data_IF_796620206034
#
_entry.id   IF_796620206034
#
_cell.length_a   1.000
_cell.length_b   1.000
_cell.length_c   1.000
_cell.angle_alpha   90.00
_cell.angle_beta   90.00
_cell.angle_gamma   90.00
#
_symmetry.space_group_name_H-M   'P 1'
#
loop_
_entity.id
_entity.type
_entity.pdbx_description
1 polymer ?
#
# COMPACT_ATOMS: atom_id res chain seq x y z
N UNK A 1 2.86 -10.64 46.50
CA UNK A 1 1.86 -10.25 46.06
C UNK A 1 0.48 -10.47 46.39
N UNK A 2 -0.13 -9.42 46.60
CA UNK A 2 -1.86 -9.43 47.16
C UNK A 2 -2.21 -10.91 46.44
N UNK A 3 -3.17 -11.32 47.26
CA UNK A 3 -3.72 -12.29 46.22
C UNK A 3 -5.08 -12.46 45.05
N UNK A 4 -5.51 -10.77 45.18
CA UNK A 4 -6.28 -10.04 44.30
C UNK A 4 -5.41 -9.59 43.30
N UNK A 5 -3.99 -9.58 43.06
CA UNK A 5 -3.26 -8.62 42.08
C UNK A 5 -3.26 -10.26 41.63
N UNK A 6 -3.18 -11.17 41.76
CA UNK A 6 -2.79 -12.63 41.14
C UNK A 6 -4.27 -12.96 40.21
N UNK A 7 -4.94 -12.70 41.04
CA UNK A 7 -6.57 -13.19 40.39
C UNK A 7 -6.88 -12.52 39.06
N UNK A 8 -6.81 -10.58 38.99
CA UNK A 8 -7.19 -9.71 38.36
C UNK A 8 -6.09 -9.95 37.19
N UNK A 9 -4.88 -10.70 37.27
CA UNK A 9 -3.92 -11.58 35.94
C UNK A 9 -4.34 -12.67 35.50
N UNK A 10 -4.18 -13.42 36.46
CA UNK A 10 -4.99 -15.28 35.68
C UNK A 10 -5.80 -14.60 34.74
N UNK A 11 -7.46 -13.74 35.35
CA UNK A 11 -8.51 -13.83 34.59
C UNK A 11 -8.33 -13.16 33.41
N UNK A 12 -7.15 -12.24 33.44
CA UNK A 12 -7.04 -11.13 32.03
C UNK A 12 -6.19 -11.89 31.58
N UNK A 13 -5.35 -12.47 31.64
CA UNK A 13 -4.26 -13.51 30.68
C UNK A 13 -5.52 -14.45 30.23
N UNK A 14 -6.16 -15.66 30.95
CA UNK A 14 -6.86 -16.49 30.70
C UNK A 14 -8.23 -15.53 29.39
N UNK A 15 -8.81 -14.45 29.64
CA UNK A 15 -9.39 -13.90 29.02
C UNK A 15 -9.09 -13.44 27.56
N UNK A 16 -7.80 -12.91 26.91
CA UNK A 16 -7.06 -13.08 26.30
C UNK A 16 -6.56 -13.64 25.53
N UNK A 17 -6.69 -15.17 25.55
CA UNK A 17 -6.10 -16.36 25.34
C UNK A 17 -7.35 -16.44 24.09
N UNK A 18 -6.12 -16.67 22.88
CA UNK A 18 -7.48 -16.78 21.53
C UNK A 18 -6.99 -18.08 20.86
N UNK A 19 -5.57 -19.05 21.62
CA UNK A 19 -5.30 -20.00 21.25
C UNK A 19 -6.62 -21.25 21.04
N UNK A 20 -5.88 -22.04 20.29
CA UNK A 20 -6.63 -23.41 19.63
C UNK A 20 -6.89 -24.47 20.84
N UNK A 21 -6.41 -24.27 21.95
CA UNK A 21 -6.18 -25.72 22.86
C UNK A 21 -7.10 -25.96 24.06
N UNK A 22 -8.32 -25.28 23.94
CA UNK A 22 -9.13 -24.84 24.52
C UNK A 22 -9.24 -24.17 25.93
N UNK A 23 -9.84 -23.63 26.47
CA UNK A 23 -9.99 -23.28 27.90
C UNK A 23 -8.72 -23.64 28.90
N UNK A 24 -8.79 -25.16 29.00
CA UNK A 24 -7.81 -25.01 29.77
C UNK A 24 -6.57 -25.26 29.94
N UNK A 25 -6.27 -25.39 28.10
CA UNK A 25 -4.53 -25.33 28.27
C UNK A 25 -4.32 -23.77 27.51
N UNK A 26 -5.19 -22.52 27.86
CA UNK A 26 -5.31 -21.34 28.42
C UNK A 26 -4.95 -21.15 29.73
N UNK A 27 -5.26 -22.07 30.57
CA UNK A 27 -5.18 -21.65 32.03
C UNK A 27 -3.81 -22.24 32.42
N UNK A 28 -2.99 -23.35 31.86
CA UNK A 28 -1.73 -24.21 31.82
C UNK A 28 -0.61 -22.72 31.47
N UNK A 29 -0.80 -22.31 30.24
CA UNK A 29 0.05 -21.28 29.71
C UNK A 29 0.23 -20.15 30.60
N UNK A 30 -0.79 -19.76 31.16
CA UNK A 30 -1.34 -18.37 32.51
C UNK A 30 -0.48 -18.24 33.66
N UNK A 31 -0.49 -19.86 33.82
CA UNK A 31 0.14 -20.21 35.10
C UNK A 31 1.83 -20.53 35.14
N UNK A 32 2.31 -21.35 33.67
CA UNK A 32 3.57 -21.13 33.42
C UNK A 32 4.50 -19.91 33.63
N UNK A 33 3.37 -18.91 32.54
CA UNK A 33 4.21 -17.56 32.73
C UNK A 33 4.52 -16.56 33.87
N UNK A 34 3.30 -16.66 35.09
CA UNK A 34 3.23 -16.47 36.15
C UNK A 34 4.08 -16.72 37.24
N UNK A 35 4.62 -18.02 36.99
CA UNK A 35 5.54 -18.78 37.70
C UNK A 35 6.98 -18.18 37.18
N UNK A 36 7.33 -18.08 35.90
CA UNK A 36 8.46 -17.75 35.49
C UNK A 36 8.43 -15.48 35.97
N UNK A 37 8.03 -15.10 36.35
CA UNK A 37 7.28 -14.07 36.78
C UNK A 37 8.10 -14.09 38.18
N UNK A 38 8.10 -15.39 38.86
CA UNK A 38 8.20 -15.33 40.71
C UNK A 38 8.05 -14.85 41.70
N UNK A 39 6.20 -14.56 41.22
CA UNK A 39 5.56 -13.91 42.45
C UNK A 39 4.44 -14.78 42.97
N UNK A 40 4.61 -16.22 42.89
CA UNK A 40 3.21 -16.97 43.02
C UNK A 40 4.26 -18.44 42.96
N UNK A 41 3.77 -19.20 43.64
CA UNK A 41 3.62 -20.61 44.02
C UNK A 41 2.49 -21.45 42.94
N UNK A 42 3.31 -22.19 42.08
CA UNK A 42 2.13 -23.26 41.55
C UNK A 42 0.93 -24.03 41.92
N UNK A 43 0.62 -24.10 43.60
CA UNK A 43 -0.33 -24.45 43.95
C UNK A 43 -1.40 -22.89 43.99
N UNK A 44 -0.60 -21.85 44.46
CA UNK A 44 -1.96 -20.93 44.80
C UNK A 44 -2.53 -20.44 43.39
N UNK A 45 -1.77 -20.61 42.00
CA UNK A 45 -1.98 -20.05 40.47
C UNK A 45 -2.81 -21.59 40.30
N UNK A 46 -2.60 -22.28 40.68
CA UNK A 46 -3.83 -23.75 39.97
C UNK A 46 -4.95 -23.81 40.78
N UNK A 47 -4.72 -23.40 42.25
CA UNK A 47 -6.26 -23.31 42.79
C UNK A 47 -7.09 -22.00 42.22
N UNK A 48 -6.47 -20.76 42.27
CA UNK A 48 -7.18 -19.67 41.04
C UNK A 48 -7.51 -19.77 39.74
N UNK A 49 -6.90 -20.71 38.82
CA UNK A 49 -7.29 -20.84 37.47
C UNK A 49 -8.14 -22.26 38.01
N UNK A 50 -8.97 -22.73 38.74
CA UNK A 50 -9.74 -23.87 38.47
C UNK A 50 -8.80 -25.04 37.89
N UNK A 51 -7.82 -25.51 38.25
CA UNK A 51 -7.27 -26.85 37.56
C UNK A 51 -6.18 -27.63 38.68
N UNK A 52 -6.10 -29.10 38.28
CA UNK A 52 -5.80 -29.68 39.38
C UNK A 52 -4.34 -29.42 39.27
N UNK A 53 -2.83 -29.67 40.17
CA UNK A 53 -2.11 -29.71 39.79
C UNK A 53 -1.08 -30.56 39.32
N UNK A 54 -1.66 -31.86 39.25
CA UNK A 54 -1.15 -32.90 38.59
C UNK A 54 -1.43 -32.91 36.92
N UNK A 55 -2.84 -32.43 36.63
CA UNK A 55 -2.93 -32.28 35.31
C UNK A 55 -2.10 -30.81 34.93
N UNK A 56 -1.57 -29.81 35.47
CA UNK A 56 -0.38 -28.94 35.11
C UNK A 56 0.70 -29.30 34.73
N UNK A 57 1.07 -30.25 35.93
CA UNK A 57 2.42 -30.78 35.76
C UNK A 57 2.73 -32.16 34.71
N UNK A 58 1.41 -32.92 34.25
CA UNK A 58 1.24 -33.70 33.11
C UNK A 58 1.38 -32.75 31.83
N UNK A 59 0.39 -31.92 31.64
CA UNK A 59 0.68 -30.92 30.72
C UNK A 59 2.00 -30.67 30.09
N UNK A 60 2.75 -30.15 31.56
CA UNK A 60 4.52 -29.48 31.34
C UNK A 60 5.07 -30.54 31.25
N UNK A 61 4.91 -31.89 31.14
CA UNK A 61 5.84 -32.88 30.99
C UNK A 61 5.11 -33.80 29.57
N UNK A 62 4.17 -33.42 28.84
CA UNK A 62 3.54 -34.18 27.67
C UNK A 62 4.33 -33.86 26.49
N UNK A 63 4.78 -34.57 25.79
CA UNK A 63 5.40 -34.58 24.43
C UNK A 63 4.53 -33.54 23.52
N UNK A 64 5.29 -32.99 22.58
CA UNK A 64 4.22 -32.33 21.05
C UNK A 64 3.40 -33.18 20.80
N UNK A 65 2.53 -32.70 19.88
CA UNK A 65 1.64 -33.60 19.61
C UNK A 65 2.55 -33.07 17.91
N UNK A 66 2.23 -33.90 16.78
CA UNK A 66 2.68 -33.48 15.86
C UNK A 66 2.28 -32.27 15.15
N UNK A 67 0.81 -31.56 15.36
CA UNK A 67 0.52 -30.36 15.01
C UNK A 67 1.26 -28.86 15.63
N UNK A 68 1.76 -29.40 16.58
CA UNK A 68 2.62 -28.23 17.25
C UNK A 68 4.28 -28.44 16.77
N UNK A 69 4.73 -30.01 16.61
CA UNK A 69 5.68 -29.57 16.05
C UNK A 69 5.50 -28.99 14.74
N UNK A 70 4.29 -28.90 13.62
CA UNK A 70 4.56 -28.76 12.71
C UNK A 70 4.68 -26.92 12.34
N UNK A 71 3.09 -26.71 13.73
CA UNK A 71 3.25 -25.08 13.47
C UNK A 71 4.46 -24.57 14.04
N UNK A 72 5.68 -25.28 14.97
CA UNK A 72 6.82 -24.52 15.40
C UNK A 72 7.76 -24.63 13.78
N UNK A 73 7.79 -25.86 12.83
CA UNK A 73 8.08 -25.51 11.59
C UNK A 73 7.97 -24.39 11.04
N UNK A 74 6.40 -24.59 10.82
CA UNK A 74 6.08 -23.21 9.77
C UNK A 74 6.35 -21.95 10.01
N UNK A 75 6.15 -21.99 12.04
CA UNK A 75 7.07 -20.54 12.80
C UNK A 75 8.49 -20.14 11.58
N UNK A 76 9.38 -21.06 12.02
CA UNK A 76 10.65 -20.86 11.71
C UNK A 76 10.72 -20.72 10.16
N UNK A 77 9.85 -20.82 9.26
CA UNK A 77 9.84 -20.81 7.88
C UNK A 77 9.53 -19.22 7.66
N UNK A 78 8.52 -18.67 8.67
CA UNK A 78 7.73 -17.71 8.43
C UNK A 78 9.60 -16.99 8.94
N UNK A 79 10.02 -16.96 10.06
CA UNK A 79 11.29 -16.10 9.89
C UNK A 79 11.90 -15.73 9.17
N UNK A 80 12.02 -16.97 8.49
CA UNK A 80 13.27 -16.65 6.83
C UNK A 80 12.69 -16.09 6.38
N UNK A 81 11.60 -16.16 5.96
CA UNK A 81 10.50 -15.38 4.85
C UNK A 81 10.76 -13.81 5.11
N UNK A 82 9.88 -13.47 6.81
CA UNK A 82 9.91 -12.08 6.89
C UNK A 82 11.31 -11.36 7.14
N UNK A 83 12.52 -12.37 7.39
CA UNK A 83 14.22 -11.77 7.60
C UNK A 83 14.30 -11.29 5.55
N UNK A 84 13.79 -11.76 5.09
CA UNK A 84 14.18 -12.04 3.63
C UNK A 84 14.02 -10.90 3.23
N UNK A 85 12.35 -10.21 3.37
CA UNK A 85 11.60 -9.44 2.90
C UNK A 85 11.65 -7.76 3.57
N UNK A 86 12.38 -8.11 5.05
CA UNK A 86 12.52 -6.74 5.83
C UNK A 86 11.31 -6.76 6.48
N UNK A 87 10.92 -7.78 7.09
CA UNK A 87 9.19 -7.78 7.55
C UNK A 87 8.50 -6.90 6.76
N UNK A 88 8.69 -6.94 5.42
CA UNK A 88 7.22 -6.57 4.42
C UNK A 88 6.22 -7.77 3.90
N UNK A 89 6.30 -9.16 4.33
CA UNK A 89 6.22 -9.89 3.09
C UNK A 89 4.52 -9.69 4.12
N UNK A 90 4.26 -9.94 4.96
CA UNK A 90 2.66 -10.22 5.75
C UNK A 90 1.68 -11.43 5.59
N UNK A 91 0.83 -11.93 5.69
CA UNK A 91 1.01 -13.38 6.27
C UNK A 91 0.16 -14.10 4.57
N UNK A 92 -0.22 -12.82 4.02
CA UNK A 92 -0.27 -13.19 2.36
C UNK A 92 0.68 -13.93 1.92
N UNK A 93 1.73 -13.12 2.27
CA UNK A 93 2.79 -13.30 1.10
C UNK A 93 3.59 -14.50 1.55
N UNK A 94 3.33 -14.50 2.34
CA UNK A 94 3.99 -15.67 3.34
C UNK A 94 3.47 -17.23 3.10
N UNK A 95 1.89 -17.10 3.12
CA UNK A 95 1.58 -18.15 2.55
C UNK A 95 1.71 -18.58 1.38
N UNK A 96 2.08 -18.01 -0.02
CA UNK A 96 2.25 -18.15 -1.11
C UNK A 96 3.75 -18.80 -1.31
N UNK A 97 4.58 -18.24 -0.67
CA UNK A 97 5.70 -18.69 -0.25
C UNK A 97 6.06 -20.13 -0.06
N UNK A 98 5.43 -20.04 1.30
CA UNK A 98 5.19 -21.70 2.50
C UNK A 98 4.79 -22.48 1.21
N UNK A 99 3.68 -22.44 0.69
CA UNK A 99 3.03 -23.50 -0.52
C UNK A 99 3.85 -23.31 -1.96
N UNK A 100 5.17 -22.67 -1.74
CA UNK A 100 6.22 -23.07 -2.95
C UNK A 100 4.75 -22.49 -4.11
N UNK A 101 4.24 -21.38 -4.42
CA UNK A 101 3.04 -21.30 -5.63
C UNK A 101 3.70 -20.65 -6.22
N UNK A 102 4.45 -19.85 -5.99
CA UNK A 102 5.29 -19.22 -6.95
C UNK A 102 6.61 -19.42 -7.70
N UNK A 103 7.27 -21.02 -7.12
CA UNK A 103 8.39 -21.63 -7.38
C UNK A 103 8.57 -21.68 -8.88
N UNK A 104 6.93 -22.25 -9.56
CA UNK A 104 7.48 -22.56 -11.19
C UNK A 104 8.08 -21.69 -12.00
N UNK A 105 8.48 -20.25 -11.76
CA UNK A 105 8.84 -19.64 -12.64
C UNK A 105 10.34 -19.37 -12.30
N UNK A 106 10.81 -19.08 -11.15
CA UNK A 106 12.20 -18.63 -10.63
C UNK A 106 12.90 -19.56 -9.70
N UNK A 107 14.51 -19.45 -10.60
CA UNK A 107 15.51 -20.28 -9.69
C UNK A 107 16.06 -19.25 -8.74
N UNK A 108 15.43 -20.21 -7.35
CA UNK A 108 16.10 -19.07 -5.92
C UNK A 108 16.62 -19.96 -5.13
N UNK A 109 18.04 -19.91 -5.40
CA UNK A 109 17.96 -20.65 -4.18
C UNK A 109 17.77 -20.04 -2.79
N UNK A 110 18.31 -20.60 -1.80
CA UNK A 110 18.18 -20.71 -0.40
C UNK A 110 16.61 -20.37 0.40
N UNK A 111 15.29 -21.05 0.60
CA UNK A 111 14.61 -21.35 1.44
C UNK A 111 14.94 -22.63 2.35
N UNK A 112 15.50 -22.71 3.62
CA UNK A 112 15.74 -24.48 4.48
C UNK A 112 14.78 -25.16 4.49
N UNK A 113 13.80 -24.67 4.16
CA UNK A 113 12.47 -25.65 4.47
C UNK A 113 11.20 -25.89 3.59
N UNK A 114 10.80 -27.12 4.20
CA UNK A 114 9.69 -27.96 2.86
C UNK A 114 8.59 -28.69 3.36
N UNK A 115 7.53 -28.49 2.83
CA UNK A 115 6.33 -28.91 3.58
C UNK A 115 5.16 -29.22 2.70
N UNK A 116 5.16 -31.04 3.11
CA UNK A 116 4.75 -32.03 2.08
C UNK A 116 3.06 -31.88 2.25
N UNK A 117 2.91 -31.36 2.78
CA UNK A 117 1.27 -30.72 2.80
C UNK A 117 0.55 -28.96 2.77
N UNK A 118 0.10 -28.75 2.04
CA UNK A 118 -0.82 -27.56 2.11
C UNK A 118 -1.23 -26.71 3.07
N UNK A 119 -0.32 -25.39 3.26
CA UNK A 119 -0.46 -24.37 4.44
C UNK A 119 -1.80 -23.54 4.29
N UNK A 120 -2.94 -23.73 5.08
CA UNK A 120 -3.84 -22.71 5.07
C UNK A 120 -3.50 -21.06 5.83
N UNK A 121 -4.13 -20.21 4.88
CA UNK A 121 -4.07 -18.80 5.08
C UNK A 121 -4.57 -18.32 6.56
N UNK A 122 -5.64 -19.33 7.00
CA UNK A 122 -5.73 -19.15 8.66
C UNK A 122 -4.76 -19.51 9.45
N UNK A 123 -3.73 -20.49 9.45
CA UNK A 123 -3.15 -21.51 10.41
C UNK A 123 -1.41 -20.42 10.22
N UNK A 124 -1.42 -19.69 9.27
CA UNK A 124 -0.39 -18.79 8.62
C UNK A 124 -0.64 -17.37 9.09
N UNK A 125 -1.51 -17.06 9.80
CA UNK A 125 -2.24 -15.78 10.23
C UNK A 125 -2.32 -15.84 11.65
N UNK A 126 -2.56 -16.89 11.94
CA UNK A 126 -2.82 -17.44 13.68
C UNK A 126 -1.70 -17.54 14.18
N UNK A 127 -0.45 -18.18 13.56
CA UNK A 127 1.06 -18.53 14.23
C UNK A 127 1.51 -17.02 13.88
N UNK A 128 1.58 -16.49 13.19
CA UNK A 128 2.22 -15.02 12.71
C UNK A 128 1.31 -13.97 14.35
N UNK A 129 -0.21 -14.01 14.34
CA UNK A 129 -0.34 -12.95 15.76
C UNK A 129 -0.16 -14.10 16.70
N UNK A 130 0.07 -14.90 16.99
CA UNK A 130 0.27 -15.64 18.21
C UNK A 130 2.12 -14.99 18.85
N UNK A 131 2.52 -15.16 17.92
CA UNK A 131 4.24 -14.47 17.80
C UNK A 131 4.32 -13.25 18.11
N UNK A 132 3.14 -12.33 17.39
CA UNK A 132 3.51 -10.53 16.85
C UNK A 132 4.26 -10.75 16.10
N UNK A 133 3.91 -11.06 14.62
CA UNK A 133 5.09 -11.14 14.10
C UNK A 133 3.78 -10.01 13.33
N UNK A 134 4.41 -8.90 12.42
CA UNK A 134 3.22 -8.30 11.62
C UNK A 134 4.37 -7.69 10.62
N UNK A 135 3.18 -7.40 9.38
CA UNK A 135 4.39 -6.58 8.19
C UNK A 135 4.67 -5.37 8.48
N UNK A 136 5.63 -4.93 9.04
CA UNK A 136 5.91 -3.48 8.43
C UNK A 136 5.86 -2.88 7.14
N UNK A 137 4.56 -2.54 7.20
CA UNK A 137 3.85 -1.37 6.01
C UNK A 137 4.41 -0.21 6.44
N UNK A 138 5.12 0.29 5.13
CA UNK A 138 5.47 1.78 5.29
C UNK A 138 4.35 2.56 5.31
N UNK A 139 4.13 2.77 6.49
CA UNK A 139 2.77 4.30 6.47
C UNK A 139 2.94 5.37 5.68
N UNK A 140 1.99 5.98 5.07
CA UNK A 140 2.20 7.21 4.26
C UNK A 140 2.56 7.70 4.57
N UNK A 141 3.47 9.31 4.78
CA UNK A 141 3.58 10.14 5.48
C UNK A 141 2.71 10.74 4.75
N UNK A 142 1.52 11.86 5.40
CA UNK A 142 1.13 12.83 5.47
C UNK A 142 1.92 14.41 5.56
N UNK A 143 3.29 14.33 5.12
CA UNK A 143 4.18 15.57 5.33
C UNK A 143 3.78 16.13 4.27
N UNK A 144 2.85 16.56 3.86
CA UNK A 144 2.48 17.53 2.44
C UNK A 144 2.09 18.49 3.11
N UNK A 145 3.13 19.47 3.97
CA UNK A 145 2.54 20.82 4.27
C UNK A 145 1.98 21.45 2.98
N UNK A 146 0.87 21.72 3.69
CA UNK A 146 -0.18 22.70 2.81
C UNK A 146 0.64 23.95 2.42
N UNK A 147 1.88 23.56 1.19
CA UNK A 147 2.24 24.98 0.69
C UNK A 147 1.17 25.93 0.51
N UNK A 148 1.16 27.07 0.59
CA UNK A 148 0.28 28.18 0.68
C UNK A 148 -1.07 27.86 -1.13
N UNK A 149 -2.12 27.72 -1.25
CA UNK A 149 -3.40 27.81 -1.88
C UNK A 149 -2.96 29.40 -2.93
N UNK A 150 -1.79 29.69 -3.47
CA UNK A 150 -1.43 30.90 -4.07
C UNK A 150 -2.59 30.76 -5.07
N UNK A 151 -2.85 29.54 -5.76
CA UNK A 151 -4.11 29.41 -6.94
C UNK A 151 -5.24 29.15 -6.01
N UNK A 152 -6.48 29.79 -6.20
CA UNK A 152 -7.52 29.57 -5.95
C UNK A 152 -8.69 29.39 -6.78
N UNK A 153 -7.86 28.82 -7.90
CA UNK A 153 -8.64 27.87 -9.12
C UNK A 153 -9.28 26.76 -8.26
N UNK A 154 -10.92 26.58 -8.59
CA UNK A 154 -11.69 25.42 -8.44
C UNK A 154 -11.10 24.45 -8.92
N UNK A 155 -12.01 23.73 -9.09
CA UNK A 155 -12.80 21.99 -9.85
C UNK A 155 -13.50 22.94 -10.96
N UNK A 156 -13.58 23.80 -11.72
CA UNK A 156 -14.52 24.13 -12.82
C UNK A 156 -14.83 23.12 -13.67
N UNK A 157 -14.54 22.29 -14.18
CA UNK A 157 -14.67 21.20 -14.88
C UNK A 157 -15.85 20.16 -14.27
N UNK A 158 -15.51 20.36 -13.07
CA UNK A 158 -16.35 19.13 -12.59
C UNK A 158 -16.57 17.60 -12.77
N UNK A 159 -16.19 17.16 -13.33
CA UNK A 159 -15.79 15.86 -14.33
C UNK A 159 -17.26 16.34 -15.70
N UNK A 160 -16.99 17.10 -16.07
CA UNK A 160 -17.98 16.99 -17.26
C UNK A 160 -17.15 16.91 -18.62
N UNK A 161 -16.79 15.70 -18.60
CA UNK A 161 -16.09 14.79 -19.74
C UNK A 161 -16.44 14.60 -21.00
N UNK A 162 -18.06 14.71 -21.18
CA UNK A 162 -18.96 15.06 -22.33
C UNK A 162 -18.84 16.13 -22.74
N UNK A 163 -18.18 16.88 -24.21
CA UNK A 163 -18.26 18.01 -24.44
C UNK A 163 -19.27 17.92 -25.25
N UNK A 164 -19.89 18.91 -25.80
CA UNK A 164 -20.95 18.84 -27.10
C UNK A 164 -19.81 19.06 -28.61
N UNK A 165 -19.68 20.34 -27.97
CA UNK A 165 -18.10 20.59 -29.43
C UNK A 165 -16.85 20.21 -29.39
N UNK A 166 -16.18 20.51 -30.09
CA UNK A 166 -14.54 20.85 -30.32
C UNK A 166 -14.09 21.79 -29.68
N UNK A 167 -13.12 21.87 -29.23
CA UNK A 167 -12.01 23.03 -28.50
C UNK A 167 -12.63 23.94 -27.25
N UNK A 168 -13.76 23.30 -26.61
CA UNK A 168 -14.56 23.99 -25.31
C UNK A 168 -13.28 24.10 -24.26
N UNK A 169 -12.73 22.36 -23.71
CA UNK A 169 -11.96 22.28 -22.91
C UNK A 169 -10.45 21.57 -23.29
N UNK A 170 -9.62 22.01 -23.27
CA UNK A 170 -8.47 21.18 -23.22
C UNK A 170 -8.00 20.42 -21.95
N UNK A 171 -7.48 19.47 -22.25
CA UNK A 171 -7.02 18.85 -20.69
C UNK A 171 -5.63 18.61 -21.26
N UNK A 172 -5.10 18.37 -19.45
CA UNK A 172 -3.48 18.11 -20.34
C UNK A 172 -2.63 17.36 -18.97
N UNK A 173 -1.81 16.80 -18.76
CA UNK A 173 -1.03 16.33 -18.07
C UNK A 173 0.43 16.06 -18.35
N UNK A 174 1.59 15.75 -17.59
CA UNK A 174 2.94 15.30 -18.15
C UNK A 174 3.44 14.08 -17.29
N UNK A 175 3.54 12.82 -18.18
CA UNK A 175 3.96 11.78 -17.69
C UNK A 175 5.21 11.51 -18.11
N UNK A 176 6.03 10.80 -16.53
CA UNK A 176 7.77 10.29 -16.82
C UNK A 176 8.06 9.30 -17.52
N UNK A 177 8.38 9.46 -18.26
CA UNK A 177 8.60 8.01 -18.70
C UNK A 177 10.55 7.86 -18.76
N UNK A 178 11.30 6.62 -18.53
CA UNK A 178 11.85 6.11 -18.79
C UNK A 178 12.94 5.24 -20.01
N UNK A 179 14.12 5.58 -19.97
CA UNK A 179 14.66 4.98 -21.35
C UNK A 179 16.41 4.24 -21.15
N UNK A 180 16.72 3.72 -22.18
CA UNK A 180 18.25 3.17 -22.52
C UNK A 180 18.48 2.15 -21.27
N UNK A 181 19.43 1.62 -20.87
CA UNK A 181 19.79 0.61 -20.17
C UNK A 181 19.71 0.64 -19.18
N UNK A 182 18.91 -0.19 -18.80
CA UNK A 182 18.27 -0.45 -16.98
C UNK A 182 17.45 0.66 -16.28
N UNK A 183 16.63 1.84 -17.87
CA UNK A 183 16.12 2.29 -17.36
C UNK A 183 16.48 3.93 -16.56
N UNK A 184 17.89 3.72 -16.84
CA UNK A 184 18.47 4.85 -16.54
C UNK A 184 18.24 6.34 -16.48
N UNK A 185 17.79 6.45 -18.10
CA UNK A 185 17.47 7.94 -18.26
C UNK A 185 15.80 7.63 -18.13
N UNK A 186 15.97 9.41 -17.87
CA UNK A 186 14.66 10.08 -17.64
C UNK A 186 14.00 11.26 -18.67
N UNK A 187 12.43 11.15 -18.81
CA UNK A 187 11.97 12.27 -19.75
C UNK A 187 10.85 12.23 -19.54
N UNK A 188 10.17 13.31 -20.10
CA UNK A 188 9.01 14.09 -19.69
C UNK A 188 7.99 14.12 -21.19
N UNK A 189 6.99 13.62 -20.89
CA UNK A 189 5.68 13.68 -22.16
C UNK A 189 4.77 14.27 -21.74
N UNK A 190 4.89 15.33 -22.41
CA UNK A 190 3.63 16.65 -22.17
C UNK A 190 2.60 16.21 -23.10
N UNK A 191 1.35 16.60 -23.15
CA UNK A 191 0.34 16.81 -23.61
C UNK A 191 -1.16 16.78 -23.50
N UNK A 192 -1.54 17.37 -24.75
CA UNK A 192 -2.63 18.55 -24.76
C UNK A 192 -3.44 17.69 -25.17
N UNK A 193 -5.01 17.39 -24.95
CA UNK A 193 -5.86 16.72 -25.81
C UNK A 193 -7.32 17.68 -25.75
N UNK A 194 -7.88 17.89 -26.88
CA UNK A 194 -9.16 18.06 -26.52
C UNK A 194 -10.74 17.03 -26.19
N UNK A 195 -11.15 17.42 -25.31
CA UNK A 195 -11.93 16.90 -24.29
C UNK A 195 -13.24 16.40 -25.29
N UNK A 196 -13.63 17.01 -26.28
CA UNK A 196 -14.49 16.65 -26.93
C UNK A 196 -14.46 14.91 -27.50
N UNK A 197 -13.26 14.52 -27.97
CA UNK A 197 -13.02 13.35 -29.02
C UNK A 197 -11.69 12.81 -27.74
N UNK A 198 -11.53 13.31 -27.05
CA UNK A 198 -9.38 12.70 -26.65
C UNK A 198 -8.72 12.98 -27.56
N UNK A 199 -9.17 13.65 -28.57
CA UNK A 199 -8.05 13.39 -29.73
C UNK A 199 -7.03 14.47 -29.12
N UNK A 200 -5.31 14.02 -29.19
CA UNK A 200 -4.04 14.67 -29.17
C UNK A 200 -3.75 15.86 -30.03
N UNK A 201 -4.06 17.27 -29.42
CA UNK A 201 -3.60 18.41 -30.19
C UNK A 201 -2.38 18.52 -30.40
N UNK A 202 -1.18 18.39 -29.30
CA UNK A 202 -0.16 18.29 -29.60
C UNK A 202 0.66 17.77 -28.38
N UNK A 203 1.90 17.92 -28.44
CA UNK A 203 2.83 16.99 -27.83
C UNK A 203 4.03 17.37 -27.60
N UNK A 204 5.06 17.05 -26.60
CA UNK A 204 6.11 18.08 -25.95
C UNK A 204 7.11 17.30 -25.24
N UNK A 205 8.41 16.77 -25.54
CA UNK A 205 9.15 16.44 -24.71
C UNK A 205 9.99 17.03 -24.18
N UNK A 206 10.17 16.86 -23.23
CA UNK A 206 11.16 17.49 -22.25
C UNK A 206 12.14 16.61 -21.04
N UNK A 207 13.37 17.57 -20.49
CA UNK A 207 13.89 16.59 -19.58
C UNK A 207 13.35 16.68 -18.35
N UNK A 208 12.65 17.79 -17.87
CA UNK A 208 12.03 18.12 -16.69
C UNK A 208 10.87 18.92 -17.24
N UNK A 209 9.70 18.98 -15.90
CA UNK A 209 8.59 19.56 -16.37
C UNK A 209 8.64 20.87 -15.85
N UNK A 210 8.33 22.30 -16.82
CA UNK A 210 8.84 23.10 -16.46
C UNK A 210 7.28 24.09 -17.07
N UNK A 211 7.11 25.36 -16.41
CA UNK A 211 6.37 26.09 -16.60
C UNK A 211 6.06 26.84 -18.73
N UNK A 212 7.71 26.92 -18.89
CA UNK A 212 8.42 27.12 -20.07
C UNK A 212 7.68 26.04 -21.13
N UNK A 213 8.07 24.64 -20.33
CA UNK A 213 7.64 23.38 -21.12
C UNK A 213 6.25 23.12 -21.34
N UNK A 214 5.38 23.54 -20.28
CA UNK A 214 4.08 23.57 -20.15
C UNK A 214 3.09 24.52 -21.48
N UNK A 215 3.83 26.38 -21.15
CA UNK A 215 3.78 27.17 -22.14
C UNK A 215 3.51 26.58 -23.72
N UNK A 216 4.64 25.90 -23.77
CA UNK A 216 5.02 25.34 -24.87
C UNK A 216 4.17 24.76 -26.11
N UNK A 217 3.76 23.68 -25.45
CA UNK A 217 3.07 22.68 -25.32
C UNK A 217 1.31 23.12 -26.21
N UNK A 218 1.37 24.09 -25.11
CA UNK A 218 0.04 24.65 -25.90
C UNK A 218 0.36 25.90 -26.82
N UNK A 219 1.07 26.37 -26.77
CA UNK A 219 1.14 27.80 -28.13
C UNK A 219 1.17 26.41 -29.33
N UNK A 220 2.21 25.37 -29.41
CA UNK A 220 1.68 24.50 -30.51
C UNK A 220 0.30 24.01 -30.96
N UNK A 221 -0.28 23.43 -29.84
CA UNK A 221 -1.87 23.00 -30.09
C UNK A 221 -2.55 24.49 -30.19
N UNK A 222 -2.67 25.80 -30.19
CA UNK A 222 -3.13 26.80 -30.62
C UNK A 222 -2.76 27.24 -31.85
N UNK A 223 -1.49 26.72 -32.30
CA UNK A 223 -1.12 27.30 -33.90
C UNK A 223 -1.54 26.02 -34.62
N UNK A 224 -1.47 24.87 -34.09
CA UNK A 224 -2.26 23.95 -34.72
C UNK A 224 -3.89 23.93 -35.24
N UNK A 225 -4.57 24.29 -34.33
CA UNK A 225 -6.07 24.62 -34.34
C UNK A 225 -6.53 25.48 -34.79
N UNK A 226 -5.48 26.71 -34.66
CA UNK A 226 -5.80 27.94 -35.03
C UNK A 226 -6.99 28.36 -34.27
N UNK A 227 -7.20 28.39 -33.43
CA UNK A 227 -7.98 28.90 -32.25
C UNK A 227 -7.55 28.22 -30.53
N UNK A 228 -7.81 29.38 -29.26
CA UNK A 228 -7.53 28.35 -28.10
C UNK A 228 -8.52 27.89 -27.56
N UNK A 229 -9.06 27.13 -26.51
CA UNK A 229 -9.83 26.48 -25.44
C UNK A 229 -10.22 27.56 -24.78
N UNK A 230 -11.84 27.48 -24.28
CA UNK A 230 -12.00 28.86 -23.52
C UNK A 230 -11.68 28.34 -22.28
N UNK A 231 -11.71 27.42 -22.07
CA UNK A 231 -10.99 26.40 -20.78
C UNK A 231 -10.34 25.74 -21.12
N UNK A 232 -9.33 25.80 -20.08
CA UNK A 232 -8.26 24.74 -19.67
C UNK A 232 -8.43 24.01 -18.65
N UNK A 233 -8.39 22.92 -18.45
CA UNK A 233 -8.27 21.69 -17.30
C UNK A 233 -6.72 20.96 -17.08
N UNK A 234 -6.37 21.28 -16.29
CA UNK A 234 -4.84 20.35 -15.48
C UNK A 234 -4.62 20.13 -13.72
N UNK A 235 -4.07 19.03 -14.05
CA UNK A 235 -3.93 18.64 -12.12
C UNK A 235 -2.76 20.05 -11.57
N UNK A 236 -2.55 19.64 -10.39
CA UNK A 236 -1.75 20.86 -9.63
C UNK A 236 -0.53 20.69 -9.61
N UNK A 237 0.54 20.54 -10.51
CA UNK A 237 1.65 20.37 -10.95
C UNK A 237 2.35 21.57 -10.66
N UNK A 238 3.72 21.93 -10.22
CA UNK A 238 4.14 23.06 -10.10
C UNK A 238 4.66 24.13 -11.35
N UNK A 239 4.24 23.23 -12.49
CA UNK A 239 4.23 23.45 -14.20
C UNK A 239 3.17 24.72 -14.40
N UNK A 240 1.85 23.76 -13.95
CA UNK A 240 0.50 24.50 -14.21
C UNK A 240 0.63 25.53 -13.28
N UNK A 241 0.33 25.42 -12.19
CA UNK A 241 -0.14 26.24 -11.06
C UNK A 241 1.21 27.42 -11.37
N UNK A 242 2.09 27.69 -12.37
CA UNK A 242 3.16 29.08 -11.87
C UNK A 242 2.06 29.88 -12.90
N UNK A 243 3.12 31.11 -12.53
CA UNK A 243 2.32 32.71 -12.47
C UNK A 243 2.67 32.40 -13.97
N UNK A 244 3.36 32.05 -14.54
CA UNK A 244 4.48 32.20 -16.28
C UNK A 244 2.65 31.28 -16.75
N UNK A 245 2.40 30.42 -16.43
CA UNK A 245 1.01 29.58 -17.18
C UNK A 245 -0.15 30.40 -17.01
N UNK A 246 -0.18 30.65 -15.66
CA UNK A 246 -1.30 31.18 -15.74
C UNK A 246 -1.76 32.78 -16.38
N UNK A 247 -0.12 33.44 -16.55
CA UNK A 247 -0.39 35.07 -17.04
C UNK A 247 -0.85 34.38 -18.63
N UNK A 248 -0.06 32.86 -18.94
CA UNK A 248 -0.11 32.86 -20.51
C UNK A 248 -1.70 32.34 -20.87
N UNK A 249 -2.49 31.83 -19.97
CA UNK A 249 -4.12 31.65 -20.07
C UNK A 249 -5.06 32.65 -19.36
N UNK A 250 -4.42 33.74 -18.71
CA UNK A 250 -5.51 34.55 -19.14
C UNK A 250 -4.74 35.64 -20.29
N UNK A 251 -3.96 35.46 -20.84
CA UNK A 251 -3.64 36.42 -21.93
C UNK A 251 -4.52 36.38 -22.95
N UNK A 252 -5.01 34.35 -22.82
CA UNK A 252 -6.19 34.11 -23.70
C UNK A 252 -7.42 33.94 -23.66
N UNK A 253 -7.73 34.86 -22.62
CA UNK A 253 -9.21 34.77 -21.80
C UNK A 253 -9.75 33.58 -21.92
N UNK A 254 -8.32 32.63 -21.54
CA UNK A 254 -9.08 31.04 -20.92
C UNK A 254 -9.18 30.86 -19.58
N UNK A 255 -10.01 30.12 -19.44
CA UNK A 255 -10.46 29.84 -17.94
C UNK A 255 -9.53 28.87 -17.10
N UNK A 256 -8.71 28.68 -16.17
CA UNK A 256 -8.06 27.95 -15.71
C UNK A 256 -9.04 26.97 -14.45
N UNK A 257 -9.02 25.41 -14.92
CA UNK A 257 -9.76 24.71 -13.91
C UNK A 257 -8.48 23.74 -13.35
N UNK A 258 -8.40 23.67 -12.08
CA UNK A 258 -7.83 22.78 -11.27
C UNK A 258 -8.38 21.35 -10.93
N UNK A 259 -7.95 20.48 -10.75
CA UNK A 259 -8.48 19.23 -10.20
C UNK A 259 -8.08 19.35 -8.52
N UNK A 260 -9.37 18.86 -7.92
CA UNK A 260 -9.06 19.28 -6.43
C UNK A 260 -8.45 18.45 -6.09
N UNK A 261 -7.55 18.95 -4.72
CA UNK A 261 -6.57 18.33 -3.98
C UNK A 261 -6.84 17.12 -3.67
N UNK A 262 -5.72 15.74 -3.78
CA UNK A 262 -6.52 14.63 -3.49
C UNK A 262 -7.03 14.03 -4.55
N UNK A 263 -7.65 14.33 -5.42
CA UNK A 263 -8.76 13.80 -6.35
C UNK A 263 -8.46 13.41 -7.68
N UNK A 264 -7.77 12.35 -7.98
CA UNK A 264 -7.18 11.91 -9.10
C UNK A 264 -8.07 11.50 -10.37
N UNK A 265 -9.53 11.16 -10.14
CA UNK A 265 -10.91 11.42 -10.88
C UNK A 265 -11.02 12.05 -11.65
N UNK A 266 -10.50 13.75 -11.22
CA UNK A 266 -10.51 15.18 -11.95
C UNK A 266 -10.11 15.16 -13.16
N UNK A 267 -9.19 14.20 -13.24
CA UNK A 267 -8.34 13.97 -14.76
C UNK A 267 -8.62 13.19 -15.51
N UNK A 268 -9.25 12.42 -15.10
CA UNK A 268 -9.51 11.07 -15.68
C UNK A 268 -9.08 10.67 -16.85
N UNK A 269 -9.56 11.44 -17.71
CA UNK A 269 -9.46 11.45 -19.27
C UNK A 269 -8.09 11.48 -19.42
N UNK A 270 -7.16 12.20 -19.30
CA UNK A 270 -5.56 12.10 -19.52
C UNK A 270 -4.72 11.08 -19.11
N UNK A 271 -5.81 11.18 -17.60
CA UNK A 271 -4.82 9.46 -17.25
C UNK A 271 -4.96 8.06 -17.70
N UNK A 272 -6.63 8.38 -18.53
CA UNK A 272 -6.52 7.32 -19.09
C UNK A 272 -5.47 7.55 -20.54
N UNK A 273 -5.74 8.54 -21.09
CA UNK A 273 -4.75 8.19 -22.33
C UNK A 273 -3.51 8.09 -21.62
N UNK A 274 -3.22 8.34 -21.24
CA UNK A 274 -1.93 8.08 -20.93
C UNK A 274 -1.48 6.21 -20.07
N UNK A 275 -2.34 5.90 -19.69
CA UNK A 275 -2.75 4.32 -19.79
C UNK A 275 -2.53 3.49 -21.03
N UNK A 276 -3.58 4.02 -21.97
CA UNK A 276 -3.17 3.48 -23.10
C UNK A 276 -2.11 3.61 -23.81
N UNK A 277 -1.79 4.69 -24.12
CA UNK A 277 0.01 4.86 -24.62
C UNK A 277 1.14 3.96 -24.01
N UNK A 278 0.86 4.03 -22.80
CA UNK A 278 1.91 3.11 -21.94
C UNK A 278 1.73 1.59 -22.74
N UNK A 279 0.40 1.07 -22.38
CA UNK A 279 0.05 -0.32 -22.84
C UNK A 279 0.22 -0.82 -24.20
N UNK A 280 -0.39 0.10 -24.54
CA UNK A 280 -0.19 0.13 -26.42
C UNK A 280 0.89 0.16 -26.83
N UNK A 281 1.46 1.61 -26.87
CA UNK A 281 2.83 1.91 -27.58
C UNK A 281 3.86 1.79 -27.46
N UNK A 282 3.67 1.07 -25.50
CA UNK A 282 5.44 1.12 -25.36
C UNK A 282 5.59 0.02 -24.54
N UNK A 283 5.04 -0.72 -24.55
CA UNK A 283 4.91 -2.16 -24.44
C UNK A 283 5.52 -3.49 -25.15
N UNK A 284 5.89 -2.43 -26.67
CA UNK A 284 6.31 -3.01 -27.89
C UNK A 284 7.44 -2.90 -28.42
#
# INVERSE_FOLDING_TARGET
>A
MTTFKAIVRIRKKISRNTQSGGEQTGRYQAIQELVAEGSNSVTELTKIANVSRKSYYQWLKRPLCQREIDDQAILEAIYQIEKRHQHSAGYRKVTVILNNENQKNQEIEEYTFDFSFRINIKRVRRIMREHGIRADIRQKNHNRKQEQEQIKAGNLLNRQFKQTEPNKVWVTDTSEFTYGKNNKNKVRLHAVLDLYGSCPLSHLVSPTETAEAAVTVFKQAEEKVGTFAPMVHTDRGAAYTSQQFNNYLSSRSSIHSLSAPGTPGDNAVIEHFWSDFKYVWLAH
#
